data_IF_535174183918
#
_entry.id   IF_535174183918
#
_cell.length_a   1.000
_cell.length_b   1.000
_cell.length_c   1.000
_cell.angle_alpha   90.00
_cell.angle_beta   90.00
_cell.angle_gamma   90.00
#
_symmetry.space_group_name_H-M   'P 1'
#
loop_
_entity.id
_entity.type
_entity.pdbx_description
1 polymer ?
#
# COMPACT_ATOMS: atom_id res chain seq x y z
N UNK A 1 -14.06 31.23 38.97
CA UNK A 1 -14.09 31.56 37.50
C UNK A 1 -12.42 30.88 37.16
N UNK A 2 -12.48 29.74 36.00
CA UNK A 2 -11.22 29.50 35.04
C UNK A 2 -10.07 29.03 35.80
N UNK A 3 -9.02 27.65 35.45
CA UNK A 3 -9.14 27.03 34.30
C UNK A 3 -8.32 25.81 34.38
N UNK A 4 -8.73 24.55 34.06
CA UNK A 4 -7.91 23.00 33.78
C UNK A 4 -7.98 23.41 33.01
N UNK A 5 -6.73 23.95 32.31
CA UNK A 5 -6.16 23.28 30.93
C UNK A 5 -5.74 22.09 30.52
N UNK A 6 -6.25 21.02 30.54
CA UNK A 6 -5.92 19.58 29.89
C UNK A 6 -5.44 19.61 28.40
N UNK A 7 -3.90 19.59 28.48
CA UNK A 7 -3.10 19.13 27.46
C UNK A 7 -3.29 18.17 26.88
N UNK A 8 -4.36 17.87 26.42
CA UNK A 8 -4.40 16.34 25.43
C UNK A 8 -3.39 16.57 24.24
N UNK A 9 -2.41 15.75 24.93
CA UNK A 9 -0.82 15.23 24.14
C UNK A 9 -1.69 14.16 23.28
N UNK A 10 -1.68 14.51 22.30
CA UNK A 10 -2.90 13.40 20.99
C UNK A 10 -1.12 12.52 20.82
N UNK A 11 -1.54 11.33 21.34
CA UNK A 11 -0.36 10.59 21.31
C UNK A 11 -0.59 9.65 19.19
N UNK A 12 0.65 10.63 18.69
CA UNK A 12 0.53 10.03 17.40
C UNK A 12 0.40 8.28 17.50
N UNK A 13 -0.17 7.46 17.51
CA UNK A 13 -0.80 6.27 17.27
C UNK A 13 0.14 5.98 15.99
N UNK A 14 1.66 5.09 16.33
CA UNK A 14 2.45 4.55 15.41
C UNK A 14 1.34 3.52 14.80
N UNK A 15 1.50 3.70 12.97
CA UNK A 15 0.61 2.91 12.13
C UNK A 15 0.70 1.59 12.87
N UNK A 16 -0.51 0.69 13.30
CA UNK A 16 -0.25 -0.89 13.74
C UNK A 16 0.16 -1.09 12.28
N UNK A 17 0.99 -2.46 12.87
CA UNK A 17 1.24 -3.58 11.89
C UNK A 17 0.11 -4.22 11.53
N UNK A 18 -0.01 -4.18 10.23
CA UNK A 18 -1.10 -4.98 9.15
C UNK A 18 -0.46 -6.67 9.84
N UNK A 19 -1.89 -7.26 9.87
CA UNK A 19 -1.53 -8.98 9.69
C UNK A 19 -1.55 -9.68 8.37
N UNK A 20 -0.78 -10.16 7.95
CA UNK A 20 -0.46 -10.35 6.73
C UNK A 20 -1.80 -11.20 6.04
N UNK A 21 -2.71 -11.45 6.49
CA UNK A 21 -4.24 -11.92 5.90
C UNK A 21 -4.64 -10.36 4.98
N UNK A 22 -4.36 -9.40 5.81
CA UNK A 22 -5.01 -7.97 5.44
C UNK A 22 -4.40 -7.82 3.67
N UNK A 23 -3.35 -7.79 3.78
CA UNK A 23 -2.85 -7.77 2.06
C UNK A 23 -3.32 -8.43 1.64
N UNK A 24 -3.33 -9.98 1.66
CA UNK A 24 -3.84 -10.89 0.59
C UNK A 24 -5.65 -10.95 0.14
N UNK A 25 -6.33 -9.98 1.43
CA UNK A 25 -7.62 -9.90 1.35
C UNK A 25 -7.91 -8.46 0.57
N UNK A 26 -6.76 -7.68 0.68
CA UNK A 26 -6.36 -6.71 -0.72
C UNK A 26 -7.45 -5.30 1.05
N UNK A 27 -7.48 -5.92 2.13
CA UNK A 27 -8.08 -4.57 3.16
C UNK A 27 -7.12 -3.66 3.68
N UNK A 28 -5.70 -3.82 3.60
CA UNK A 28 -4.52 -3.07 3.82
C UNK A 28 -4.59 -2.29 2.99
N UNK A 29 -4.98 -0.77 3.94
CA UNK A 29 -4.66 0.68 3.12
C UNK A 29 -3.20 1.13 2.83
N UNK A 30 -2.98 2.09 1.80
CA UNK A 30 -1.94 2.07 1.29
C UNK A 30 -0.82 2.85 2.76
N UNK A 31 -1.55 3.65 3.69
CA UNK A 31 -0.85 4.69 4.52
C UNK A 31 -0.06 3.16 5.85
N UNK A 32 -0.61 2.08 6.19
CA UNK A 32 -0.26 0.90 6.50
C UNK A 32 0.27 0.23 6.10
N UNK A 33 0.41 0.33 4.48
CA UNK A 33 1.00 -1.06 3.95
C UNK A 33 2.65 -0.36 3.47
N UNK A 34 2.72 0.81 3.26
CA UNK A 34 3.81 1.53 3.33
C UNK A 34 4.43 1.94 4.69
N UNK A 35 3.84 1.82 5.73
CA UNK A 35 4.66 1.92 7.08
C UNK A 35 5.84 1.16 7.22
N UNK A 36 6.66 1.88 7.81
CA UNK A 36 8.20 1.20 8.09
C UNK A 36 8.09 -0.20 8.17
N UNK A 37 7.35 -1.16 9.44
CA UNK A 37 7.29 -2.15 9.62
C UNK A 37 6.57 -3.30 8.75
N UNK A 38 6.01 -2.52 7.50
CA UNK A 38 4.88 -3.16 6.74
C UNK A 38 5.88 -3.05 4.92
N UNK A 39 6.40 -2.11 4.84
CA UNK A 39 6.74 -1.66 3.75
C UNK A 39 7.72 -3.71 2.83
N UNK A 40 8.24 -4.02 3.86
CA UNK A 40 8.87 -5.53 3.59
C UNK A 40 7.83 -6.42 2.84
N UNK A 41 6.89 -6.39 3.31
CA UNK A 41 5.52 -7.68 3.05
C UNK A 41 5.01 -6.99 2.04
N UNK A 42 4.82 -5.73 2.19
CA UNK A 42 3.92 -4.52 0.76
C UNK A 42 4.71 -4.95 -0.31
N UNK A 43 6.08 -5.16 -0.41
CA UNK A 43 6.92 -4.96 -1.73
C UNK A 43 6.85 -6.22 -1.97
N UNK A 44 6.45 -7.35 -1.18
CA UNK A 44 6.86 -8.69 -1.54
C UNK A 44 5.13 -9.04 -2.50
N UNK A 45 4.02 -8.59 -1.64
CA UNK A 45 2.42 -9.30 -1.76
C UNK A 45 2.80 -8.03 -3.22
N UNK A 46 2.83 -7.00 -3.50
CA UNK A 46 2.45 -6.08 -4.38
C UNK A 46 3.37 -6.62 -5.96
N UNK A 47 4.37 -7.75 -5.50
CA UNK A 47 4.82 -8.69 -6.41
C UNK A 47 3.99 -9.99 -6.74
N UNK A 48 3.83 -10.20 -6.01
CA UNK A 48 2.93 -11.47 -6.09
C UNK A 48 1.49 -11.26 -6.93
N UNK A 49 1.28 -10.21 -6.78
CA UNK A 49 -0.43 -9.38 -7.03
C UNK A 49 -0.54 -8.74 -8.49
N UNK A 50 0.64 -8.64 -8.77
CA UNK A 50 1.11 -7.96 -9.68
C UNK A 50 1.45 -9.13 -11.19
N UNK A 51 2.11 -10.26 -10.61
CA UNK A 51 2.36 -11.53 -11.57
C UNK A 51 1.00 -12.25 -11.62
N UNK A 52 0.01 -12.20 -10.70
CA UNK A 52 -1.67 -12.33 -10.70
C UNK A 52 -2.41 -12.02 -12.24
N UNK A 53 -2.36 -10.62 -11.47
CA UNK A 53 -2.62 -9.81 -13.06
C UNK A 53 -2.45 -9.92 -14.26
N UNK A 54 -1.26 -9.85 -14.34
CA UNK A 54 -0.22 -10.39 -15.71
C UNK A 54 -0.59 -11.44 -16.27
N UNK A 55 -0.84 -12.94 -15.07
CA UNK A 55 -1.11 -14.45 -15.81
C UNK A 55 -2.56 -13.92 -16.31
N UNK A 56 -3.57 -13.30 -15.29
CA UNK A 56 -5.20 -13.10 -15.86
C UNK A 56 -5.42 -12.22 -16.86
N UNK A 57 -5.09 -11.18 -17.40
CA UNK A 57 -4.76 -11.02 -18.81
C UNK A 57 -4.19 -11.42 -19.80
N UNK A 58 -3.66 -12.41 -19.83
CA UNK A 58 -2.70 -13.14 -20.69
C UNK A 58 -1.32 -12.15 -21.58
N UNK A 59 -1.15 -11.55 -21.19
CA UNK A 59 -0.03 -10.33 -21.02
C UNK A 59 1.34 -11.51 -20.63
N UNK A 60 2.48 -11.83 -21.50
CA UNK A 60 3.35 -12.27 -20.98
C UNK A 60 4.54 -11.43 -20.08
N UNK A 61 3.83 -10.33 -19.34
CA UNK A 61 4.70 -9.05 -19.10
C UNK A 61 5.31 -8.52 -19.72
N UNK A 62 5.09 -6.90 -19.64
CA UNK A 62 5.88 -5.83 -19.74
C UNK A 62 6.94 -5.09 -19.14
N UNK A 63 8.30 -5.77 -19.03
CA UNK A 63 9.17 -4.86 -18.83
C UNK A 63 9.49 -3.92 -18.01
N UNK A 64 8.86 -2.99 -16.99
CA UNK A 64 9.26 -2.37 -15.62
C UNK A 64 9.68 -2.95 -15.36
N UNK A 65 11.10 -3.09 -14.85
CA UNK A 65 11.85 -3.45 -13.51
C UNK A 65 10.45 -3.07 -12.03
N UNK A 66 10.85 -4.77 -11.36
CA UNK A 66 9.61 -4.42 -10.19
C UNK A 66 10.50 -3.21 -9.12
N UNK A 67 11.29 -2.51 -9.62
CA UNK A 67 11.25 -1.84 -8.78
C UNK A 67 10.83 -0.16 -9.15
N UNK A 68 10.63 -0.40 -10.33
CA UNK A 68 9.98 0.97 -11.14
C UNK A 68 8.03 0.36 -10.90
N UNK A 69 7.66 -0.45 -10.92
CA UNK A 69 6.57 -0.88 -10.40
C UNK A 69 6.28 -0.46 -8.94
N UNK A 70 7.27 -0.90 -7.89
CA UNK A 70 7.43 -0.13 -7.05
C UNK A 70 6.59 1.22 -6.49
N UNK A 71 7.93 2.15 -6.95
CA UNK A 71 7.94 3.40 -6.93
C UNK A 71 6.89 4.06 -7.56
N UNK A 72 5.92 3.36 -8.47
CA UNK A 72 4.64 3.89 -8.81
C UNK A 72 3.56 3.42 -7.93
N UNK A 73 3.44 2.43 -7.41
CA UNK A 73 2.35 1.89 -6.62
C UNK A 73 3.21 2.88 -5.50
N UNK A 74 3.87 3.49 -4.79
CA UNK A 74 4.36 3.88 -3.78
C UNK A 74 4.25 5.55 -3.90
N UNK A 75 3.61 5.68 -5.08
CA UNK A 75 3.47 7.27 -5.54
C UNK A 75 1.90 7.39 -5.81
N UNK A 76 0.94 6.63 -6.45
CA UNK A 76 0.21 6.32 -6.19
C UNK A 76 -0.37 6.00 -4.28
N UNK A 77 0.18 5.48 -3.59
CA UNK A 77 -0.63 5.36 -2.44
C UNK A 77 0.07 6.43 -1.48
N UNK A 78 0.53 7.33 -1.72
CA UNK A 78 1.26 8.75 -1.09
C UNK A 78 0.02 9.82 -1.76
N UNK A 79 -0.71 9.41 -3.00
CA UNK A 79 -1.59 10.62 -3.44
C UNK A 79 -2.46 10.20 -2.57
N UNK A 80 -3.52 8.67 -2.24
CA UNK A 80 -4.34 8.14 -1.96
C UNK A 80 -4.28 7.25 -0.63
N UNK A 81 -3.53 7.77 0.63
CA UNK A 81 -3.71 7.11 1.78
C UNK A 81 -4.17 5.90 2.28
N UNK A 82 -5.62 5.94 1.95
CA UNK A 82 -6.80 5.73 2.53
C UNK A 82 -7.47 4.62 1.41
N UNK A 83 -6.54 4.34 0.21
CA UNK A 83 -7.01 3.50 -1.01
C UNK A 83 -6.25 1.62 -0.35
N UNK A 84 -6.85 0.80 -0.54
CA UNK A 84 -6.44 -0.68 -0.86
C UNK A 84 -4.72 -0.32 -1.13
N UNK A 85 -4.04 -1.33 -1.22
CA UNK A 85 -2.69 -1.24 -1.88
C UNK A 85 -3.13 -2.00 -3.21
N UNK A 86 -3.79 -3.31 -2.97
CA UNK A 86 -4.54 -3.91 -3.74
C UNK A 86 -5.13 -3.37 -5.35
N UNK A 87 -5.84 -2.22 -5.16
CA UNK A 87 -6.32 -0.95 -5.71
C UNK A 87 -5.67 -0.08 -6.32
N UNK A 88 -4.56 0.48 -5.18
CA UNK A 88 -3.15 1.21 -6.14
C UNK A 88 -2.40 0.47 -7.26
N UNK A 89 -2.56 -1.37 -6.62
CA UNK A 89 -1.20 -2.05 -7.49
C UNK A 89 -2.37 -2.08 -8.88
N UNK A 90 -3.67 -2.42 -8.66
CA UNK A 90 -4.22 -2.54 -10.22
C UNK A 90 -4.29 -1.15 -10.92
N UNK A 91 -4.79 -0.05 -10.26
CA UNK A 91 -4.59 1.34 -10.70
C UNK A 91 -3.05 1.49 -11.71
N UNK A 92 -2.12 0.92 -10.98
CA UNK A 92 -1.13 1.41 -11.57
C UNK A 92 -0.63 0.19 -12.19
N UNK A 93 -0.99 -0.75 -12.13
CA UNK A 93 -0.95 -1.96 -13.75
C UNK A 93 -1.82 -1.27 -14.90
N UNK A 94 -2.76 -0.99 -14.53
CA UNK A 94 -3.88 -0.51 -15.60
C UNK A 94 -2.99 0.96 -16.84
N UNK A 95 -2.57 1.72 -16.09
CA UNK A 95 -1.61 2.65 -16.43
C UNK A 95 -0.48 2.30 -17.23
N UNK A 96 0.25 1.22 -16.59
CA UNK A 96 1.28 1.25 -17.16
C UNK A 96 1.42 -0.04 -18.38
N UNK A 97 0.11 -0.12 -19.15
CA UNK A 97 0.28 -1.56 -20.14
C UNK A 97 -0.57 -0.30 -21.15
#
# INVERSE_FOLDING_TARGET
>A
MLGFILLLAGAAQAPASAPPTSYGAGTANCATAWARDNAPISFVWTQGFWSALNASSGSGGSVADFSVIIERVRLDCTENPSQTLAQSVANTHRRMR
#
